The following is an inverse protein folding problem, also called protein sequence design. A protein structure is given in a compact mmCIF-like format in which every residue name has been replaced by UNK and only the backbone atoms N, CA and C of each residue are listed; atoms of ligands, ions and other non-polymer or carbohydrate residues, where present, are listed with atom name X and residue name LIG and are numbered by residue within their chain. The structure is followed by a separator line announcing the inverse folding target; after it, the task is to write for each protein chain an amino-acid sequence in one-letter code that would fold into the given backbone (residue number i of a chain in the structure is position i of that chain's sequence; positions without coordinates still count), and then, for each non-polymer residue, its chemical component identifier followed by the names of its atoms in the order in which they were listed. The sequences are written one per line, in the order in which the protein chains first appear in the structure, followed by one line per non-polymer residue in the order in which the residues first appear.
data_IF_508827369764
#
_entry.id   IF_508827369764
#
_cell.length_a   1.000
_cell.length_b   1.000
_cell.length_c   1.000
_cell.angle_alpha   90.00
_cell.angle_beta   90.00
_cell.angle_gamma   90.00
#
_symmetry.space_group_name_H-M   'P 1'
#
loop_
_entity.id
_entity.type
_entity.pdbx_description
1 polymer ?
#
# COMPACT_ATOMS: atom_id res chain seq x y z
N UNK A 1 -17.81 -12.00 -4.93
CA UNK A 1 -17.33 -11.51 -6.18
C UNK A 1 -15.95 -11.23 -5.99
N UNK A 2 -15.01 -11.79 -7.10
CA UNK A 2 -13.22 -11.25 -6.76
C UNK A 2 -13.65 -9.65 -7.81
N UNK A 3 -12.50 -9.00 -6.88
CA UNK A 3 -12.44 -7.57 -7.53
C UNK A 3 -11.66 -7.27 -7.91
N UNK A 4 -10.45 -7.78 -7.68
CA UNK A 4 -8.72 -8.08 -8.23
C UNK A 4 -8.95 -7.95 -10.06
N UNK A 5 -8.73 -6.84 -10.74
CA UNK A 5 -8.47 -6.85 -12.38
C UNK A 5 -6.97 -7.97 -12.56
N UNK A 6 -7.32 -8.11 -13.61
CA UNK A 6 -6.15 -9.13 -13.90
C UNK A 6 -4.95 -8.53 -14.24
N UNK A 7 -3.54 -8.98 -14.07
CA UNK A 7 -2.55 -8.63 -13.98
C UNK A 7 -2.09 -8.05 -15.38
N UNK A 8 -2.26 -8.23 -16.62
CA UNK A 8 -2.53 -7.45 -17.91
C UNK A 8 -3.35 -6.33 -17.79
N UNK A 9 -3.94 -5.66 -17.21
CA UNK A 9 -4.76 -4.69 -17.60
C UNK A 9 -4.30 -3.71 -17.30
N UNK A 10 -3.03 -3.31 -16.72
CA UNK A 10 -2.14 -2.26 -16.06
C UNK A 10 -1.38 -1.09 -17.59
N UNK A 11 -2.80 -0.67 -18.57
CA UNK A 11 -1.82 0.58 -19.15
C UNK A 11 -0.94 1.16 -18.58
N UNK A 12 0.19 1.06 -18.36
CA UNK A 12 1.37 2.25 -18.14
C UNK A 12 3.06 1.83 -17.83
N UNK A 13 3.61 2.25 -17.88
CA UNK A 13 5.31 1.63 -18.11
C UNK A 13 5.70 2.30 -16.52
N UNK A 14 6.06 0.79 -15.98
CA UNK A 14 6.59 0.62 -14.70
C UNK A 14 7.53 2.18 -14.67
N UNK A 15 7.24 2.85 -13.60
CA UNK A 15 8.33 3.81 -12.64
C UNK A 15 9.29 3.35 -12.26
N UNK A 16 10.72 3.74 -12.85
CA UNK A 16 11.75 3.12 -12.31
C UNK A 16 12.25 3.97 -11.22
N UNK A 17 12.27 3.28 -9.90
CA UNK A 17 12.28 4.13 -8.68
C UNK A 17 12.13 4.00 -7.19
N UNK A 18 11.33 2.74 -7.09
CA UNK A 18 11.21 2.45 -5.48
C UNK A 18 10.59 1.17 -5.55
N UNK A 19 11.58 0.12 -4.67
CA UNK A 19 11.57 -1.18 -4.84
C UNK A 19 12.58 -1.94 -5.41
N UNK A 20 13.99 -2.26 -4.48
CA UNK A 20 14.67 -3.34 -4.87
C UNK A 20 14.30 -4.42 -5.67
N UNK A 21 14.75 -5.54 -6.85
CA UNK A 21 14.22 -6.11 -7.28
C UNK A 21 14.55 -7.68 -6.58
N UNK A 22 13.45 -8.59 -6.65
CA UNK A 22 14.16 -10.12 -5.31
C UNK A 22 15.41 -10.37 -6.31
N UNK A 23 16.29 -10.75 -5.22
CA UNK A 23 17.41 -11.50 -5.69
C UNK A 23 17.26 -12.93 -5.78
N UNK A 24 17.01 -13.78 -7.11
CA UNK A 24 16.33 -15.19 -6.33
C UNK A 24 15.72 -15.84 -8.00
N UNK A 25 16.99 -16.14 -8.87
CA UNK A 25 16.99 -17.07 -9.65
C UNK A 25 16.54 -18.59 -9.14
N UNK A 26 15.74 -19.33 -9.39
CA UNK A 26 15.54 -20.44 -9.37
C UNK A 26 16.39 -21.51 -9.78
N UNK A 27 17.26 -22.45 -8.88
CA UNK A 27 17.71 -23.62 -9.52
C UNK A 27 19.18 -23.43 -9.44
N UNK A 28 19.98 -24.31 -8.11
CA UNK A 28 20.77 -24.93 -7.49
C UNK A 28 20.48 -25.57 -6.37
N UNK A 29 20.41 -26.65 -6.08
CA UNK A 29 20.77 -27.88 -5.05
C UNK A 29 21.40 -29.15 -5.29
N UNK A 30 22.06 -29.91 -4.94
CA UNK A 30 22.77 -29.74 -3.53
C UNK A 30 24.04 -30.34 -3.30
N UNK A 31 24.91 -29.57 -2.29
CA UNK A 31 26.12 -30.52 -1.86
C UNK A 31 27.40 -29.78 -1.54
N UNK A 32 28.33 -29.49 -0.84
CA UNK A 32 29.17 -28.87 -0.16
C UNK A 32 29.54 -28.38 1.29
N UNK A 33 30.16 -29.55 1.99
CA UNK A 33 30.69 -29.16 3.33
C UNK A 33 31.65 -28.45 3.30
N UNK A 34 31.95 -27.77 4.39
CA UNK A 34 33.12 -27.44 5.32
C UNK A 34 33.19 -26.08 5.10
N UNK A 35 33.24 -25.18 6.26
CA UNK A 35 34.62 -23.92 6.51
C UNK A 35 34.65 -22.75 5.11
N UNK A 36 34.50 -21.73 5.36
CA UNK A 36 34.80 -20.37 4.94
C UNK A 36 34.31 -19.03 6.09
N UNK A 37 35.30 -18.98 6.89
CA UNK A 37 35.22 -18.40 8.16
C UNK A 37 34.81 -16.27 7.95
N UNK A 38 34.07 -15.89 8.21
CA UNK A 38 33.48 -14.63 7.64
C UNK A 38 34.90 -14.10 7.39
N UNK A 39 35.79 -13.61 6.21
CA UNK A 39 36.99 -12.69 6.04
C UNK A 39 37.22 -11.65 6.99
N UNK A 40 37.55 -10.87 8.12
CA UNK A 40 38.29 -9.91 8.97
C UNK A 40 38.68 -8.71 7.24
N UNK A 41 38.46 -8.30 7.29
CA UNK A 41 39.34 -7.04 6.37
C UNK A 41 40.36 -6.55 7.32
N UNK A 42 41.38 -5.93 6.73
CA UNK A 42 42.60 -5.67 7.47
C UNK A 42 42.40 -4.23 8.23
N UNK A 43 40.98 -3.72 7.74
CA UNK A 43 41.22 -1.80 8.70
C UNK A 43 39.92 -2.22 9.96
N UNK A 44 39.46 -3.51 10.19
CA UNK A 44 38.70 -4.23 11.25
C UNK A 44 37.26 -3.45 11.76
N UNK A 45 36.53 -3.07 10.41
CA UNK A 45 35.45 -2.91 10.36
C UNK A 45 34.11 -3.49 10.88
N UNK A 46 34.14 -3.82 12.33
CA UNK A 46 32.87 -4.86 13.00
C UNK A 46 31.40 -4.03 12.24
N UNK A 47 31.19 -4.07 10.89
CA UNK A 47 29.75 -4.03 10.71
C UNK A 47 28.72 -4.54 11.48
N UNK A 48 28.99 -5.56 12.60
CA UNK A 48 27.40 -5.94 13.02
C UNK A 48 28.06 -5.88 14.96
N UNK A 49 27.29 -4.70 15.40
CA UNK A 49 27.33 -4.91 17.06
C UNK A 49 26.82 -6.29 17.14
N UNK A 50 27.50 -6.78 18.11
CA UNK A 50 26.58 -8.11 18.86
C UNK A 50 26.09 -7.14 19.95
N UNK A 51 24.65 -7.71 20.09
CA UNK A 51 23.93 -7.14 20.92
C UNK A 51 23.24 -7.82 21.84
N UNK A 52 24.43 -8.89 22.06
CA UNK A 52 24.22 -9.72 23.18
C UNK A 52 22.13 -10.44 23.52
N UNK A 53 21.99 -10.53 22.39
CA UNK A 53 20.10 -10.88 22.44
C UNK A 53 20.80 -12.68 22.80
N UNK A 54 20.12 -13.31 24.07
CA UNK A 54 20.14 -14.76 24.35
C UNK A 54 19.32 -15.27 23.36
N UNK A 55 20.31 -15.86 22.85
CA UNK A 55 19.13 -17.55 21.77
C UNK A 55 18.02 -18.18 22.85
N UNK A 56 16.68 -17.76 22.24
CA UNK A 56 15.48 -18.57 23.28
C UNK A 56 16.11 -20.26 23.14
N UNK A 57 16.13 -20.94 24.94
CA UNK A 57 16.30 -22.06 24.13
C UNK A 57 15.01 -23.03 24.69
N UNK A 58 14.81 -23.58 23.28
CA UNK A 58 13.41 -24.81 23.27
C UNK A 58 13.60 -25.50 22.02
N UNK A 59 12.96 -26.67 22.31
CA UNK A 59 12.78 -27.96 21.47
C UNK A 59 12.05 -27.64 20.85
N UNK A 60 11.05 -26.79 20.29
CA UNK A 60 9.72 -26.77 19.52
C UNK A 60 10.13 -26.35 18.66
N UNK A 61 9.52 -26.78 17.55
CA UNK A 61 8.84 -26.41 16.19
C UNK A 61 8.44 -25.19 16.40
N UNK A 62 8.80 -24.03 15.76
CA UNK A 62 8.40 -22.71 16.06
C UNK A 62 6.74 -22.63 14.87
N UNK A 63 6.03 -21.98 15.46
CA UNK A 63 4.93 -22.08 14.81
C UNK A 63 5.37 -21.65 13.43
N UNK A 64 4.14 -22.46 12.31
CA UNK A 64 4.64 -22.67 10.87
C UNK A 64 4.64 -21.74 10.26
N UNK A 65 5.93 -21.18 9.64
CA UNK A 65 5.92 -19.55 8.86
C UNK A 65 4.87 -19.04 8.07
N UNK A 66 4.32 -18.25 8.65
CA UNK A 66 3.28 -17.35 8.24
C UNK A 66 3.44 -17.30 6.27
N UNK A 67 2.36 -17.71 6.23
CA UNK A 67 2.76 -16.90 4.29
C UNK A 67 3.30 -16.11 4.72
N UNK A 68 4.44 -15.76 2.91
CA UNK A 68 4.50 -14.38 2.70
C UNK A 68 3.61 -13.04 2.67
N UNK A 69 3.63 -12.42 3.12
CA UNK A 69 2.77 -11.42 2.71
C UNK A 69 2.42 -10.53 1.54
N UNK A 70 1.55 -10.52 1.02
CA UNK A 70 1.29 -9.79 -0.88
C UNK A 70 1.94 -8.53 0.10
N UNK A 71 3.08 -7.66 -1.46
CA UNK A 71 3.45 -6.70 -1.05
C UNK A 71 2.42 -5.87 -1.87
N UNK A 72 2.66 -4.42 -0.96
CA UNK A 72 1.90 -3.55 -1.22
C UNK A 72 1.75 -2.79 -2.62
N UNK A 73 0.69 -2.76 -2.90
CA UNK A 73 0.76 -2.39 -4.40
C UNK A 73 0.20 -0.95 -4.75
N UNK A 74 1.28 -0.11 -5.17
CA UNK A 74 1.68 1.32 -5.54
C UNK A 74 0.70 1.63 -6.63
N UNK A 75 0.06 2.75 -6.95
CA UNK A 75 -0.34 3.41 -8.48
C UNK A 75 0.09 5.21 -8.14
N UNK A 76 1.25 5.17 -9.11
CA UNK A 76 1.43 7.09 -9.49
C UNK A 76 0.02 7.53 -10.03
N UNK A 77 -0.04 8.62 -9.71
CA UNK A 77 -0.77 9.69 -10.80
C UNK A 77 -0.60 10.70 -11.01
N UNK A 78 -0.34 11.33 -12.04
CA UNK A 78 -0.47 12.64 -12.10
C UNK A 78 -1.29 13.64 -12.53
N UNK A 79 -1.43 14.15 -10.77
CA UNK A 79 -2.65 15.23 -10.85
C UNK A 79 -2.50 16.56 -11.78
N UNK A 80 -3.67 17.18 -12.30
CA UNK A 80 -3.82 18.50 -12.70
C UNK A 80 -4.46 19.34 -11.60
N UNK A 81 -4.30 21.01 -11.58
CA UNK A 81 -4.73 21.99 -10.98
C UNK A 81 -6.24 21.84 -10.89
N UNK A 82 -6.96 21.84 -9.69
CA UNK A 82 -8.29 21.45 -9.72
C UNK A 82 -8.72 19.79 -9.90
N UNK A 83 -7.94 18.79 -9.69
CA UNK A 83 -7.91 17.11 -9.29
C UNK A 83 -8.46 17.50 -8.17
N UNK A 84 -9.17 15.83 -7.83
CA UNK A 84 -8.91 15.45 -6.48
C UNK A 84 -8.45 14.48 -6.12
N UNK A 85 -7.89 13.73 -5.41
CA UNK A 85 -7.94 12.49 -4.58
C UNK A 85 -8.54 12.06 -3.65
N UNK A 86 -9.28 11.08 -3.81
CA UNK A 86 -10.22 10.97 -2.70
C UNK A 86 -9.95 9.28 -2.49
N UNK A 87 -9.32 8.87 -1.12
CA UNK A 87 -9.26 7.94 -0.56
C UNK A 87 -10.55 7.51 0.18
N UNK A 88 -11.27 6.15 0.68
CA UNK A 88 -12.60 6.08 1.62
C UNK A 88 -12.73 4.60 1.93
N UNK A 89 -13.17 4.68 2.52
CA UNK A 89 -14.25 3.22 3.34
C UNK A 89 -14.97 2.64 2.11
N UNK A 90 -15.58 1.36 2.23
CA UNK A 90 -16.63 1.07 1.59
C UNK A 90 -17.92 1.54 1.86
N UNK A 91 -18.42 2.29 3.21
CA UNK A 91 -18.97 3.10 3.40
C UNK A 91 -19.46 4.56 2.61
N UNK A 92 -18.46 4.69 1.98
CA UNK A 92 -18.11 6.00 0.98
C UNK A 92 -18.41 5.46 -0.35
N UNK A 93 -17.44 4.49 -0.37
CA UNK A 93 -16.73 4.11 -1.58
C UNK A 93 -18.04 3.44 -2.64
N UNK A 94 -18.89 2.54 -2.10
CA UNK A 94 -20.10 2.01 -2.54
C UNK A 94 -21.05 2.55 -2.88
N UNK A 95 -21.61 3.57 -2.10
CA UNK A 95 -22.62 4.76 -2.51
C UNK A 95 -22.13 5.58 -3.83
N UNK A 96 -20.69 6.02 -3.86
CA UNK A 96 -20.34 6.56 -5.06
C UNK A 96 -20.00 5.09 -6.51
N UNK A 97 -20.04 4.32 -6.32
CA UNK A 97 -19.93 3.55 -7.45
C UNK A 97 -21.51 3.08 -7.78
N UNK A 98 -22.57 3.32 -7.24
CA UNK A 98 -24.07 2.60 -6.95
C UNK A 98 -24.39 3.80 -7.42
N UNK A 99 -24.79 4.97 -7.03
CA UNK A 99 -25.53 5.94 -7.23
C UNK A 99 -24.95 7.03 -7.24
N UNK A 100 -24.79 7.30 -8.90
CA UNK A 100 -24.12 8.99 -9.71
C UNK A 100 -24.92 10.08 -9.37
N UNK A 101 -25.75 9.67 -8.57
CA UNK A 101 -25.94 11.01 -8.04
C UNK A 101 -25.14 11.87 -6.96
N UNK A 102 -24.94 11.05 -6.26
CA UNK A 102 -23.12 11.12 -4.85
C UNK A 102 -22.35 11.48 -5.67
N UNK A 103 -21.69 11.39 -6.70
CA UNK A 103 -20.82 11.62 -7.69
C UNK A 103 -20.83 13.00 -8.17
N UNK A 104 -22.11 12.64 -8.68
CA UNK A 104 -22.03 14.14 -9.68
C UNK A 104 -22.31 15.54 -8.38
N UNK A 105 -22.94 15.14 -7.24
CA UNK A 105 -22.91 16.20 -6.35
C UNK A 105 -21.58 16.85 -6.10
N UNK A 106 -20.64 15.60 -5.47
CA UNK A 106 -19.30 15.85 -5.09
C UNK A 106 -18.57 16.93 -6.41
N UNK A 107 -18.68 16.32 -7.53
CA UNK A 107 -18.19 16.71 -8.42
C UNK A 107 -17.99 17.98 -8.42
N UNK A 108 -19.65 18.36 -8.64
CA UNK A 108 -19.73 20.23 -8.47
C UNK A 108 -19.36 21.12 -7.91
N UNK A 109 -19.47 20.59 -6.04
CA UNK A 109 -18.75 21.17 -5.22
C UNK A 109 -17.06 20.87 -4.55
N UNK A 110 -16.59 20.50 -5.55
CA UNK A 110 -15.02 20.46 -5.39
C UNK A 110 -14.09 20.35 -6.69
N UNK A 111 -14.52 20.52 -7.95
CA UNK A 111 -13.95 20.69 -9.27
C UNK A 111 -13.53 22.45 -8.99
N UNK A 112 -12.30 22.83 -9.51
CA UNK A 112 -11.85 24.44 -9.78
C UNK A 112 -11.97 24.99 -8.95
N UNK A 113 -11.82 24.05 -7.20
CA UNK A 113 -11.95 24.98 -6.05
C UNK A 113 -10.77 24.72 -5.03
N UNK A 114 -10.36 25.53 -4.41
CA UNK A 114 -9.38 25.21 -3.28
C UNK A 114 -10.07 24.09 -2.20
N UNK A 115 -8.97 23.16 -1.58
CA UNK A 115 -9.62 22.05 -0.56
C UNK A 115 -10.76 23.22 0.26
N UNK A 116 -11.59 22.59 0.45
CA UNK A 116 -13.02 22.84 1.01
C UNK A 116 -12.65 22.45 2.60
N UNK A 117 -13.02 23.39 3.62
CA UNK A 117 -13.19 23.54 5.43
C UNK A 117 -13.29 22.34 5.89
N UNK A 118 -12.76 22.48 6.95
CA UNK A 118 -13.27 20.19 7.79
C UNK A 118 -15.02 20.36 7.73
N UNK A 119 -15.80 21.21 8.12
CA UNK A 119 -17.03 21.15 8.10
C UNK A 119 -17.74 20.84 7.02
N UNK A 120 -17.71 21.68 6.18
CA UNK A 120 -17.92 21.57 4.72
C UNK A 120 -17.48 19.98 4.21
N UNK A 121 -16.18 19.41 4.01
CA UNK A 121 -15.69 18.03 3.66
C UNK A 121 -16.32 16.97 4.23
N UNK A 122 -16.70 17.46 5.71
CA UNK A 122 -17.71 16.31 6.52
C UNK A 122 -19.26 16.49 6.30
N UNK A 123 -19.76 17.62 5.34
CA UNK A 123 -21.09 17.60 5.20
C UNK A 123 -21.14 17.06 3.42
N UNK A 124 -20.19 17.05 3.04
CA UNK A 124 -19.78 16.53 1.55
C UNK A 124 -19.56 14.93 1.77
N UNK A 125 -19.04 14.31 2.71
CA UNK A 125 -18.46 13.21 2.36
C UNK A 125 -19.37 12.20 3.35
N UNK A 126 -20.18 13.09 4.53
CA UNK A 126 -21.82 12.61 5.31
C UNK A 126 -22.77 12.53 4.35
N UNK A 127 -23.37 12.76 3.23
CA UNK A 127 -24.06 13.07 2.39
C UNK A 127 -24.81 11.48 2.42
N UNK A 128 -26.16 11.43 2.96
CA UNK A 128 -26.74 10.60 3.34
C UNK A 128 -27.44 9.65 1.69
N UNK A 129 -27.34 8.45 1.28
CA UNK A 129 -27.72 7.86 0.29
C UNK A 129 -28.72 6.72 0.39
N UNK A 130 -29.71 6.45 0.19
CA UNK A 130 -30.85 5.49 0.81
C UNK A 130 -30.14 4.10 0.46
N UNK A 131 -30.17 3.16 1.34
CA UNK A 131 -29.36 1.96 1.56
C UNK A 131 -28.33 2.07 2.54
N UNK A 132 -26.79 2.96 2.36
CA UNK A 132 -25.84 3.12 2.67
C UNK A 132 -26.08 3.52 4.16
N UNK A 133 -25.63 3.28 4.91
CA UNK A 133 -25.58 3.63 6.70
C UNK A 133 -24.05 3.08 7.09
N UNK A 134 -23.44 2.57 6.45
CA UNK A 134 -22.60 2.15 7.01
C UNK A 134 -21.01 3.30 7.77
N UNK A 135 -19.96 2.93 8.53
CA UNK A 135 -19.48 3.81 8.37
C UNK A 135 -18.71 4.71 7.62
N UNK A 136 -18.13 5.95 7.69
CA UNK A 136 -17.55 6.39 6.44
C UNK A 136 -16.00 7.31 7.16
N UNK A 137 -15.12 6.15 6.31
CA UNK A 137 -13.80 6.96 6.74
C UNK A 137 -13.31 7.99 5.39
N UNK A 138 -12.82 9.04 4.57
CA UNK A 138 -11.94 9.39 4.01
C UNK A 138 -11.30 10.73 4.28
N UNK A 139 -10.27 10.49 3.34
CA UNK A 139 -9.05 11.36 3.36
C UNK A 139 -9.00 11.53 1.24
N UNK A 140 -8.85 12.89 1.27
CA UNK A 140 -8.77 13.75 0.25
C UNK A 140 -7.95 14.59 -0.08
N UNK A 141 -7.27 14.86 -1.46
CA UNK A 141 -5.71 15.37 -1.48
C UNK A 141 -6.35 16.58 -3.04
N UNK A 142 -6.81 17.68 -2.83
CA UNK A 142 -6.28 18.64 -3.76
C UNK A 142 -5.09 18.92 -4.07
N UNK A 143 -5.47 18.92 -5.91
CA UNK A 143 -4.18 19.70 -6.21
C UNK A 143 -4.44 21.18 -6.97
N UNK A 144 -3.83 22.35 -6.43
CA UNK A 144 -3.71 23.69 -6.27
C UNK A 144 -2.99 24.56 -7.91
#
# INVERSE_FOLDING_TARGET
QDMEPDVGDVTGEPVLGFGSAPRGTPGSAPGGTLNDAPGETPDGDRLTMDLGVTTPPGPYDGPPAEPPREPFRFRASVARPGDVLLMCTAGLAEPLLNEPGLGELLARRWTGRPAPGLGEFLADSGVRVKGYADDRTAAAVWEA
#
